data_IF_762570614629
#
_entry.id   IF_762570614629
#
_cell.length_a   1.000
_cell.length_b   1.000
_cell.length_c   1.000
_cell.angle_alpha   90.00
_cell.angle_beta   90.00
_cell.angle_gamma   90.00
#
_symmetry.space_group_name_H-M   'P 1'
#
loop_
_entity.id
_entity.type
_entity.pdbx_description
1 polymer ?
#
# COMPACT_ATOMS: atom_id res chain seq x y z
N UNK A 1 8.03 -14.19 -16.18
CA UNK A 1 6.75 -13.45 -16.63
C UNK A 1 5.87 -12.51 -15.94
N UNK A 2 4.82 -11.76 -16.00
CA UNK A 2 4.19 -10.38 -15.33
C UNK A 2 3.30 -11.16 -13.99
N UNK A 3 4.25 -11.50 -13.12
CA UNK A 3 3.55 -12.45 -11.65
C UNK A 3 3.48 -11.25 -10.47
N UNK A 4 3.50 -9.95 -10.90
CA UNK A 4 3.16 -8.77 -9.74
C UNK A 4 1.48 -7.91 -10.54
N UNK A 5 0.95 -7.80 -9.14
CA UNK A 5 -0.71 -7.38 -9.65
C UNK A 5 -0.40 -6.31 -8.83
N UNK A 6 -1.18 -5.05 -9.27
CA UNK A 6 -1.32 -3.95 -8.16
C UNK A 6 -3.12 -3.65 -8.24
N UNK A 7 -3.22 -3.25 -6.49
CA UNK A 7 -4.24 -2.50 -6.44
C UNK A 7 -4.42 -0.88 -6.64
N UNK A 8 -5.36 -0.96 -6.75
CA UNK A 8 -6.08 0.87 -6.51
C UNK A 8 -7.45 0.81 -6.05
N UNK A 9 -6.97 1.07 -4.33
CA UNK A 9 -8.39 1.39 -3.38
C UNK A 9 -8.78 3.17 -3.54
N UNK A 10 -9.55 3.30 -4.73
CA UNK A 10 -10.17 4.62 -3.92
C UNK A 10 -11.57 4.69 -3.00
N UNK A 11 -11.34 5.27 -1.94
CA UNK A 11 -12.07 4.96 -0.89
C UNK A 11 -12.54 6.47 -0.08
N UNK A 12 -13.87 6.29 0.42
CA UNK A 12 -14.04 7.66 1.21
C UNK A 12 -14.35 7.36 2.67
N UNK A 13 -13.38 7.79 3.57
CA UNK A 13 -13.15 7.55 4.89
C UNK A 13 -14.79 8.47 5.22
N UNK A 14 -15.75 7.82 6.51
CA UNK A 14 -16.05 8.66 7.51
C UNK A 14 -15.44 9.26 8.54
N UNK A 15 -14.33 9.35 8.98
CA UNK A 15 -13.54 10.46 9.79
C UNK A 15 -12.16 10.88 9.10
N UNK A 16 -12.24 12.23 8.80
CA UNK A 16 -11.40 12.77 8.37
C UNK A 16 -9.57 12.48 8.38
N UNK A 17 -8.91 12.33 7.71
CA UNK A 17 -7.38 12.27 8.20
C UNK A 17 -6.57 12.99 6.96
N UNK A 18 -5.15 13.21 7.03
CA UNK A 18 -4.39 13.52 6.56
C UNK A 18 -3.76 12.30 5.99
N UNK A 19 -3.31 12.37 4.66
CA UNK A 19 -2.88 11.11 3.97
C UNK A 19 -1.21 10.86 4.61
N UNK A 20 -0.58 11.44 5.33
CA UNK A 20 0.51 11.27 6.28
C UNK A 20 0.00 10.67 7.35
N UNK A 21 -1.32 10.83 7.55
CA UNK A 21 -2.09 10.26 8.88
C UNK A 21 -1.89 8.60 8.52
N UNK A 22 -2.54 8.80 7.38
CA UNK A 22 -3.14 7.04 6.83
C UNK A 22 -1.54 6.42 6.55
N UNK A 23 -0.81 6.88 5.84
CA UNK A 23 0.74 6.73 5.71
C UNK A 23 1.23 5.86 7.03
N UNK A 24 1.11 6.63 8.04
CA UNK A 24 1.64 5.97 9.23
C UNK A 24 0.75 5.84 9.94
N UNK A 25 -0.69 5.42 9.77
CA UNK A 25 -1.27 4.07 10.37
C UNK A 25 -1.11 3.08 9.33
N UNK A 26 -0.77 2.86 8.21
CA UNK A 26 -0.20 1.49 7.50
C UNK A 26 1.10 0.84 7.69
N UNK A 27 2.10 2.19 7.83
CA UNK A 27 3.40 1.77 8.48
C UNK A 27 3.15 0.85 9.54
N UNK A 28 2.72 1.74 11.30
CA UNK A 28 2.58 1.01 12.39
C UNK A 28 1.89 -0.31 12.13
N UNK A 29 0.82 -0.65 11.36
CA UNK A 29 0.46 -1.70 10.87
C UNK A 29 1.48 -2.86 10.33
N UNK A 30 2.10 -2.53 9.15
CA UNK A 30 3.14 -3.58 8.23
C UNK A 30 4.03 -3.79 9.57
N UNK A 31 4.63 -3.02 10.76
CA UNK A 31 6.01 -3.27 11.42
C UNK A 31 5.20 -3.98 12.28
N UNK A 32 4.29 -3.86 12.82
CA UNK A 32 3.66 -4.67 14.18
C UNK A 32 2.45 -5.39 13.72
N UNK A 33 0.99 -5.73 13.48
CA UNK A 33 0.01 -6.56 13.94
C UNK A 33 -0.30 -7.50 12.93
N UNK A 34 0.67 -6.58 11.66
CA UNK A 34 0.32 -7.59 10.30
C UNK A 34 2.17 -7.88 9.72
N UNK A 35 2.75 -7.81 10.10
CA UNK A 35 4.50 -7.85 9.65
C UNK A 35 4.23 -9.01 9.36
N UNK A 36 4.97 -9.54 7.94
CA UNK A 36 4.95 -10.38 7.23
C UNK A 36 3.59 -10.81 6.23
N UNK A 37 2.86 -9.83 6.57
CA UNK A 37 1.77 -9.81 5.65
C UNK A 37 1.63 -8.59 5.08
N UNK A 38 1.76 -7.26 5.78
CA UNK A 38 1.59 -5.86 4.87
C UNK A 38 3.31 -5.30 4.97
N UNK A 39 3.28 -4.93 3.63
CA UNK A 39 4.14 -4.08 3.40
C UNK A 39 4.21 -2.62 3.83
N UNK A 40 5.15 -2.12 3.52
CA UNK A 40 5.28 -0.76 3.27
C UNK A 40 6.30 0.33 2.49
N UNK A 41 6.10 0.52 2.05
CA UNK A 41 7.41 1.13 0.85
C UNK A 41 7.26 2.88 0.30
N UNK A 42 8.07 3.32 0.61
CA UNK A 42 8.58 4.83 0.25
C UNK A 42 9.79 5.05 -0.45
N UNK A 43 10.13 4.14 -1.87
CA UNK A 43 11.08 3.89 -2.84
C UNK A 43 10.15 4.12 -3.90
N UNK A 44 11.26 4.16 -4.98
CA UNK A 44 10.37 4.89 -6.37
C UNK A 44 10.65 3.48 -6.78
N UNK A 45 9.34 2.43 -6.67
CA UNK A 45 8.83 0.92 -6.85
C UNK A 45 8.65 0.55 -8.80
N UNK A 46 8.76 -0.27 -9.14
CA UNK A 46 7.90 -0.95 -10.30
C UNK A 46 7.53 -2.49 -10.08
N UNK A 47 6.24 -2.80 -10.63
CA UNK A 47 6.05 -3.99 -10.37
C UNK A 47 7.27 -5.19 -9.93
N UNK A 48 8.07 -5.00 -11.28
CA UNK A 48 9.21 -6.49 -10.91
C UNK A 48 9.95 -6.34 -9.74
N UNK A 49 10.44 -5.35 -8.46
CA UNK A 49 10.67 -5.61 -7.51
C UNK A 49 10.13 -6.07 -6.39
N UNK A 50 9.03 -6.45 -7.07
CA UNK A 50 8.09 -7.58 -5.63
C UNK A 50 7.87 -8.70 -6.51
N UNK A 51 8.44 -9.25 -7.12
CA UNK A 51 8.97 -11.16 -7.80
C UNK A 51 9.08 -11.80 -7.09
N UNK A 52 8.71 -12.37 -6.57
CA UNK A 52 9.08 -13.38 -5.07
C UNK A 52 8.68 -12.93 -3.70
N UNK A 53 8.33 -11.92 -3.37
CA UNK A 53 7.83 -11.11 -2.41
C UNK A 53 6.40 -12.03 -1.72
N UNK A 54 6.84 -12.50 -0.42
CA UNK A 54 5.80 -13.19 0.24
C UNK A 54 4.74 -13.02 1.03
N UNK A 55 4.88 -11.17 0.56
CA UNK A 55 3.72 -10.92 1.58
C UNK A 55 2.79 -10.42 0.75
N UNK A 56 1.05 -10.74 1.53
CA UNK A 56 0.35 -10.49 0.88
C UNK A 56 -0.49 -9.07 0.37
N UNK A 57 0.67 -8.31 0.37
CA UNK A 57 0.18 -6.36 -0.02
C UNK A 57 1.36 -5.60 0.44
N UNK A 58 2.09 -5.03 -0.56
CA UNK A 58 2.85 -3.82 0.07
C UNK A 58 2.25 -2.78 -0.85
N UNK A 59 1.97 -1.59 0.23
CA UNK A 59 1.28 -0.19 0.41
C UNK A 59 2.79 0.08 -0.23
N UNK A 60 2.21 1.35 -1.30
CA UNK A 60 2.96 2.28 -1.98
C UNK A 60 2.30 3.78 -1.64
N UNK A 61 3.69 4.51 -1.11
CA UNK A 61 3.25 5.87 -0.25
C UNK A 61 3.01 6.84 -1.65
N UNK A 62 3.94 6.64 -2.42
CA UNK A 62 3.96 7.62 -3.68
C UNK A 62 2.99 7.54 -4.24
N UNK A 63 2.40 5.92 -4.94
CA UNK A 63 2.01 6.28 -5.95
C UNK A 63 0.45 6.36 -6.02
N UNK A 64 -0.10 6.62 -4.27
CA UNK A 64 -1.68 7.11 -4.00
C UNK A 64 -1.29 8.27 -3.77
N UNK A 65 -2.81 9.26 -3.58
CA UNK A 65 -2.99 10.31 -3.54
C UNK A 65 -4.11 11.19 -3.07
N UNK A 66 -4.13 11.77 -1.71
CA UNK A 66 -4.84 12.21 -1.16
C UNK A 66 -5.69 13.69 -2.13
N UNK A 67 -7.02 13.07 -2.38
CA UNK A 67 -7.87 14.12 -2.83
C UNK A 67 -8.88 15.28 -1.90
N UNK A 68 -8.59 15.09 -0.66
CA UNK A 68 -9.06 15.37 0.15
C UNK A 68 -8.78 15.04 1.45
N UNK A 69 -9.30 15.55 2.56
CA UNK A 69 -9.25 14.71 4.28
C UNK A 69 -10.05 13.28 4.40
N UNK A 70 -11.14 13.35 3.13
CA UNK A 70 -11.87 12.27 3.84
C UNK A 70 -12.21 11.20 2.21
N UNK A 71 -10.89 11.78 0.83
CA UNK A 71 -11.25 11.10 -0.03
C UNK A 71 -9.51 10.93 -0.66
N UNK A 72 -9.36 9.32 -0.66
CA UNK A 72 -8.42 9.18 -1.36
C UNK A 72 -8.18 7.88 -2.28
N UNK A 73 -6.83 7.90 -2.85
CA UNK A 73 -6.58 6.66 -3.79
C UNK A 73 -5.24 6.38 -2.96
N UNK A 74 -5.24 4.61 -2.30
CA UNK A 74 -4.66 3.87 -1.74
C UNK A 74 -3.48 3.19 -2.86
N UNK A 75 -2.48 2.67 -3.27
CA UNK A 75 -1.82 1.80 -3.87
C UNK A 75 -1.14 1.02 -3.54
N UNK A 76 -1.52 -0.37 -3.66
CA UNK A 76 -0.64 -1.80 -2.90
C UNK A 76 -0.64 -3.13 -3.86
N UNK A 77 0.87 -3.04 -4.01
CA UNK A 77 1.39 -4.22 -4.63
C UNK A 77 1.17 -5.60 -4.15
N UNK A 78 1.18 -6.63 -4.89
CA UNK A 78 1.31 -8.27 -4.37
C UNK A 78 2.05 -9.06 -5.62
N UNK A 79 2.32 -10.02 -5.45
CA UNK A 79 2.79 -11.01 -6.00
C UNK A 79 1.72 -12.34 -6.25
N UNK A 80 0.61 -12.24 -7.38
CA UNK A 80 -0.20 -12.67 -7.67
C UNK A 80 0.49 -14.63 -7.37
N UNK A 81 1.39 -14.88 -7.43
CA UNK A 81 1.68 -16.69 -7.66
C UNK A 81 2.63 -16.94 -6.14
N UNK A 82 2.75 -16.15 -5.22
CA UNK A 82 3.97 -16.37 -4.45
C UNK A 82 3.22 -15.99 -2.44
#
# INVERSE_FOLDING_TARGET
TPNVSVVDLTCRLQKSASYDDVKAAIKYASEGPLHGILGYTDEDVVSNDFIGDSRSSIFDTKAGIGLSTSFMKLVSWYDNEW
#
